data_IF_900588300625
#
_entry.id   IF_900588300625
#
_cell.length_a   1.000
_cell.length_b   1.000
_cell.length_c   1.000
_cell.angle_alpha   90.00
_cell.angle_beta   90.00
_cell.angle_gamma   90.00
#
_symmetry.space_group_name_H-M   'P 1'
#
loop_
_entity.id
_entity.type
_entity.pdbx_description
1 polymer ?
#
# COMPACT_ATOMS: atom_id res chain seq x y z
N UNK A 1 -15.75 -16.07 0.40
CA UNK A 1 -13.82 -15.76 0.60
C UNK A 1 -13.54 -15.22 -0.38
N UNK A 2 -12.29 -14.33 -0.23
CA UNK A 2 -11.31 -14.21 -1.65
C UNK A 2 -10.40 -14.45 -1.80
N UNK A 3 -9.67 -14.51 -2.48
CA UNK A 3 -8.13 -15.12 -3.02
C UNK A 3 -7.84 -13.97 -3.59
N UNK A 4 -8.01 -12.71 -3.30
CA UNK A 4 -7.21 -11.22 -3.50
C UNK A 4 -6.10 -11.06 -2.52
N UNK A 5 -4.78 -10.76 -2.99
CA UNK A 5 -3.82 -10.88 -1.86
C UNK A 5 -3.73 -8.95 -2.15
N UNK A 6 -2.65 -8.32 -0.76
CA UNK A 6 -2.22 -7.47 -0.55
C UNK A 6 -0.71 -7.10 0.05
N UNK A 7 -0.22 -6.51 -0.89
CA UNK A 7 1.06 -5.95 -0.85
C UNK A 7 1.03 -5.19 0.35
N UNK A 8 1.72 -5.05 1.34
CA UNK A 8 2.20 -4.08 2.32
C UNK A 8 3.37 -3.77 2.86
N UNK A 9 3.41 -2.19 2.54
CA UNK A 9 5.10 -1.74 2.01
C UNK A 9 5.13 -1.12 3.66
N UNK A 10 6.02 -1.37 4.97
CA UNK A 10 5.92 -0.51 5.45
C UNK A 10 6.90 -0.85 6.48
N UNK A 11 8.15 0.05 6.94
CA UNK A 11 9.20 -0.58 7.85
C UNK A 11 9.41 -0.90 9.08
N UNK A 12 7.57 -0.25 9.63
CA UNK A 12 8.31 -0.46 11.32
C UNK A 12 7.36 -1.91 11.45
N UNK A 13 7.88 -3.02 12.25
CA UNK A 13 7.15 -4.25 12.36
C UNK A 13 6.19 -4.34 13.17
N UNK A 14 5.74 -2.96 14.29
CA UNK A 14 4.77 -3.16 14.49
C UNK A 14 3.50 -2.62 13.95
N UNK A 15 3.89 -1.67 13.23
CA UNK A 15 3.05 -0.96 11.97
C UNK A 15 2.54 -2.02 10.67
N UNK A 16 3.82 -2.83 10.39
CA UNK A 16 3.31 -3.66 9.44
C UNK A 16 2.38 -5.00 10.04
N UNK A 17 2.44 -5.31 11.01
CA UNK A 17 1.80 -6.70 11.82
C UNK A 17 0.19 -6.03 11.93
N UNK A 18 0.00 -4.67 12.72
CA UNK A 18 -1.44 -3.91 12.35
C UNK A 18 -2.23 -4.18 11.34
N UNK A 19 -1.54 -3.29 10.61
CA UNK A 19 -2.26 -3.56 8.69
C UNK A 19 -2.46 -5.38 8.65
N UNK A 20 -1.04 -5.95 8.81
CA UNK A 20 -1.73 -6.98 7.99
C UNK A 20 -2.79 -7.54 8.96
N UNK A 21 -2.94 -7.54 10.14
CA UNK A 21 -4.12 -7.98 11.00
C UNK A 21 -5.64 -7.63 10.32
N UNK A 22 -5.65 -6.12 10.12
CA UNK A 22 -6.51 -5.65 9.84
C UNK A 22 -7.04 -5.91 8.64
N UNK A 23 -5.81 -6.20 7.30
CA UNK A 23 -6.64 -7.24 5.93
C UNK A 23 -7.16 -8.79 6.12
N UNK A 24 -6.00 -9.05 7.67
CA UNK A 24 -6.57 -10.70 7.41
C UNK A 24 -8.16 -10.76 8.03
N UNK A 25 -8.17 -10.11 8.79
CA UNK A 25 -9.71 -9.64 9.10
C UNK A 25 -10.61 -9.59 8.12
N UNK A 26 -10.44 -8.85 7.46
CA UNK A 26 -10.80 -8.54 6.05
C UNK A 26 -10.94 -10.03 5.02
N UNK A 27 -10.21 -11.06 5.23
CA UNK A 27 -9.80 -12.11 4.37
C UNK A 27 -9.20 -11.75 3.26
N UNK A 28 -8.28 -11.12 3.51
CA UNK A 28 -7.31 -11.07 2.39
C UNK A 28 -6.20 -11.82 2.39
N UNK A 29 -5.21 -12.01 1.61
CA UNK A 29 -4.06 -12.60 1.98
C UNK A 29 -2.90 -11.26 1.88
N UNK A 30 -2.23 -11.21 2.72
CA UNK A 30 -1.14 -10.34 2.52
C UNK A 30 -0.10 -10.82 3.06
N UNK A 31 0.91 -9.79 1.66
CA UNK A 31 2.47 -10.08 1.70
C UNK A 31 3.08 -8.90 2.52
N UNK A 32 3.96 -8.68 2.85
CA UNK A 32 4.56 -7.75 3.52
C UNK A 32 6.03 -7.61 3.43
N UNK A 33 6.47 -6.36 2.21
CA UNK A 33 7.41 -5.76 2.26
C UNK A 33 8.74 -4.78 3.54
N UNK A 34 9.57 -4.97 3.80
CA UNK A 34 9.87 -4.12 5.11
C UNK A 34 10.81 -2.98 3.85
N UNK A 35 10.73 -2.52 3.09
CA UNK A 35 11.13 -1.49 2.25
C UNK A 35 11.44 -1.40 1.00
N UNK A 36 11.35 -0.02 0.13
CA UNK A 36 11.26 -0.20 -1.45
C UNK A 36 11.61 -1.43 -2.52
N UNK A 37 12.62 -1.72 -2.03
CA UNK A 37 13.47 -2.51 -2.66
C UNK A 37 13.18 -3.86 -2.73
N UNK A 38 12.62 -4.50 -1.54
CA UNK A 38 11.86 -5.42 -1.51
C UNK A 38 10.90 -5.52 -2.04
N UNK A 39 9.89 -4.81 -1.80
CA UNK A 39 8.77 -4.51 -2.39
C UNK A 39 8.39 -4.64 -4.30
N UNK A 40 9.94 -4.15 -4.76
CA UNK A 40 10.19 -3.76 -6.31
C UNK A 40 10.74 -5.38 -6.71
N UNK A 41 11.15 -6.39 -5.57
CA UNK A 41 11.83 -7.71 -5.81
C UNK A 41 10.47 -8.72 -5.89
N UNK A 42 9.38 -8.52 -4.75
CA UNK A 42 8.24 -9.07 -4.75
C UNK A 42 7.26 -9.15 -6.00
N UNK A 43 6.97 -7.86 -6.46
CA UNK A 43 6.17 -7.34 -7.48
C UNK A 43 6.97 -7.64 -8.70
N UNK A 44 8.50 -7.71 -9.00
CA UNK A 44 9.06 -8.34 -10.07
C UNK A 44 8.22 -10.06 -10.42
N UNK A 45 8.32 -10.45 -9.56
CA UNK A 45 7.95 -12.01 -9.65
C UNK A 45 6.48 -12.34 -9.69
N UNK A 46 5.37 -11.44 -9.02
CA UNK A 46 4.26 -11.72 -8.78
C UNK A 46 3.51 -10.13 -8.76
N UNK A 47 3.92 -10.10 -9.43
CA UNK A 47 3.00 -8.60 -9.72
C UNK A 47 1.25 -8.64 -9.86
N UNK A 48 1.32 -9.39 -10.92
CA UNK A 48 -0.43 -9.90 -11.42
C UNK A 48 -0.83 -10.29 -10.17
N UNK A 49 -0.50 -11.05 -9.31
CA UNK A 49 -1.34 -11.33 -8.14
C UNK A 49 -1.55 -10.37 -6.98
N UNK A 50 -1.42 -9.48 -7.32
CA UNK A 50 -1.68 -8.64 -5.93
C UNK A 50 -3.14 -7.17 -6.41
N UNK A 51 -4.03 -6.99 -5.57
CA UNK A 51 -4.89 -6.59 -6.40
C UNK A 51 -4.94 -4.90 -5.57
N UNK A 52 -3.92 -4.62 -4.49
CA UNK A 52 -3.80 -3.30 -4.54
C UNK A 52 -1.94 -3.35 -3.13
N UNK A 53 -1.74 -2.41 -2.91
CA UNK A 53 -0.53 -1.99 -2.66
C UNK A 53 -0.72 -0.77 -1.78
N UNK A 54 -0.34 -1.48 -0.63
CA UNK A 54 -0.05 -0.24 0.91
C UNK A 54 0.73 0.48 0.89
N UNK A 55 1.48 1.64 0.75
CA UNK A 55 2.99 1.59 0.71
C UNK A 55 3.18 3.22 2.28
N UNK A 56 3.75 3.12 3.08
CA UNK A 56 3.93 4.03 4.36
C UNK A 56 4.86 4.86 3.10
N UNK A 57 4.54 6.35 3.31
CA UNK A 57 5.34 7.30 2.36
C UNK A 57 6.61 7.77 3.46
N UNK A 58 6.78 7.34 4.60
CA UNK A 58 7.98 7.67 5.67
C UNK A 58 8.84 6.25 4.97
N UNK A 59 9.40 5.61 4.04
CA UNK A 59 10.31 4.56 4.35
C UNK A 59 11.44 4.52 4.29
N UNK A 60 13.05 3.97 4.95
CA UNK A 60 14.09 4.29 4.57
C UNK A 60 14.67 4.34 3.24
N UNK A 61 15.35 4.69 2.83
CA UNK A 61 16.37 4.96 1.61
C UNK A 61 15.05 5.23 0.52
N UNK A 62 14.69 4.54 -0.30
CA UNK A 62 13.72 4.60 -1.17
C UNK A 62 12.66 4.61 -0.83
N UNK A 63 11.96 6.41 -0.94
CA UNK A 63 10.79 6.35 -0.01
C UNK A 63 9.88 5.53 -0.78
N UNK A 64 8.16 6.03 -0.15
CA UNK A 64 7.01 5.81 -0.70
C UNK A 64 6.81 6.45 -1.90
N UNK A 65 7.15 7.74 -2.39
CA UNK A 65 7.32 8.23 -3.52
C UNK A 65 7.45 7.78 -4.69
N UNK A 66 8.73 7.43 -4.40
CA UNK A 66 9.68 6.72 -5.64
C UNK A 66 9.15 5.40 -5.82
N UNK A 67 8.53 4.96 -4.83
CA UNK A 67 8.21 3.10 -4.97
C UNK A 67 6.85 3.48 -6.08
N UNK A 68 6.41 4.38 -5.53
CA UNK A 68 5.00 4.50 -6.56
C UNK A 68 5.24 4.96 -8.00
N UNK A 69 6.09 5.97 -8.14
CA UNK A 69 6.46 6.16 -9.65
C UNK A 69 7.17 5.14 -10.31
N UNK A 70 8.30 4.10 -9.69
CA UNK A 70 8.69 3.07 -10.33
C UNK A 70 7.19 1.51 -10.95
N UNK A 71 5.94 1.77 -9.72
CA UNK A 71 4.98 0.93 -10.07
C UNK A 71 4.13 1.73 -11.35
N UNK A 72 3.93 2.78 -11.05
CA UNK A 72 3.36 2.90 -12.09
C UNK A 72 3.81 3.31 -13.62
N UNK A 73 5.45 3.52 -13.52
CA UNK A 73 6.15 3.05 -15.11
C UNK A 73 6.16 1.93 -15.33
N UNK A 74 5.76 0.89 -14.98
CA UNK A 74 5.83 -0.21 -14.94
C UNK A 74 4.39 -0.95 -15.52
N UNK A 75 4.57 -1.31 -17.04
CA UNK A 75 3.26 -2.07 -17.07
C UNK A 75 2.71 -3.10 -16.80
N UNK A 76 3.35 -3.81 -15.95
CA UNK A 76 2.97 -5.19 -15.56
C UNK A 76 2.07 -4.62 -13.78
N UNK A 77 3.02 -3.39 -13.40
CA UNK A 77 2.31 -2.99 -11.75
C UNK A 77 1.71 -2.07 -12.35
N UNK A 78 1.48 -1.50 -13.32
CA UNK A 78 0.85 0.34 -13.34
C UNK A 78 -1.00 0.29 -13.05
N UNK A 79 -1.48 -0.89 -13.27
CA UNK A 79 -3.12 -1.19 -13.11
C UNK A 79 -3.43 -1.37 -11.42
N UNK A 80 -2.40 -1.48 -10.49
CA UNK A 80 -2.75 -2.39 -9.32
C UNK A 80 -2.74 -0.54 -8.44
N UNK A 81 -4.00 -0.87 -7.90
CA UNK A 81 -4.21 0.57 -7.08
C UNK A 81 -3.70 0.82 -6.23
N UNK A 82 -2.74 1.56 -5.66
CA UNK A 82 -2.04 1.98 -4.09
C UNK A 82 -2.31 3.08 -3.56
N UNK A 83 -2.05 2.49 -2.56
CA UNK A 83 -3.13 3.18 -1.32
C UNK A 83 -1.51 3.70 -0.51
N UNK A 84 -1.74 5.16 -0.16
CA UNK A 84 -0.59 6.01 0.73
C UNK A 84 -1.26 5.98 2.47
N UNK A 85 -0.45 5.16 2.95
CA UNK A 85 -0.28 6.01 4.65
C UNK A 85 0.82 6.82 5.40
N UNK A 86 0.42 7.07 6.57
CA UNK A 86 1.74 8.01 6.82
C UNK A 86 1.30 8.44 8.33
N UNK A 87 1.87 8.92 8.81
CA UNK A 87 1.66 9.31 10.63
C UNK A 87 1.66 10.51 10.52
N UNK A 88 2.00 11.61 9.49
CA UNK A 88 2.63 12.91 9.33
C UNK A 88 1.83 13.76 8.61
N UNK A 89 0.54 13.00 8.79
CA UNK A 89 -0.73 13.77 8.16
C UNK A 89 -0.99 15.32 8.13
N UNK A 90 -1.46 15.63 6.73
CA UNK A 90 -1.45 17.17 6.47
C UNK A 90 -2.69 17.31 5.02
N UNK A 91 -3.40 18.29 5.61
CA UNK A 91 -3.91 18.47 4.21
C UNK A 91 -3.66 18.52 2.60
N UNK A 92 -2.32 19.01 2.94
CA UNK A 92 -1.22 19.16 1.24
C UNK A 92 -0.96 18.18 0.99
N UNK A 93 -0.28 17.14 2.04
CA UNK A 93 0.19 15.94 1.80
C UNK A 93 -1.14 14.67 1.41
N UNK A 94 -2.18 15.05 1.95
CA UNK A 94 -3.02 14.35 1.12
C UNK A 94 -3.45 14.83 -0.65
N UNK A 95 -3.55 15.66 -0.41
CA UNK A 95 -3.58 16.43 -2.17
C UNK A 95 -2.46 16.01 -2.80
N UNK A 96 -0.98 15.74 -2.20
CA UNK A 96 0.19 16.02 -2.87
C UNK A 96 0.01 14.32 -3.43
N UNK A 97 -0.61 13.57 -2.39
CA UNK A 97 -0.55 11.86 -2.48
C UNK A 97 -1.84 11.60 -3.96
N UNK A 98 -2.89 12.11 -4.08
CA UNK A 98 -4.00 11.84 -4.89
C UNK A 98 -3.39 12.75 -6.31
N UNK A 99 -2.04 13.84 -6.10
CA UNK A 99 -1.74 14.12 -7.31
C UNK A 99 -0.97 13.39 -8.25
N UNK A 100 -0.05 12.61 -7.54
CA UNK A 100 0.95 11.76 -7.87
C UNK A 100 0.49 10.36 -8.21
N UNK A 101 -0.53 10.23 -7.93
CA UNK A 101 -1.10 9.01 -8.57
C UNK A 101 -1.67 7.87 -7.78
N UNK A 102 -1.64 8.23 -6.00
CA UNK A 102 -2.17 7.31 -5.32
C UNK A 102 -3.72 7.52 -5.36
N UNK A 103 -4.30 6.19 -5.10
CA UNK A 103 -6.03 6.00 -5.29
C UNK A 103 -6.70 6.17 -4.02
N UNK A 104 -5.75 6.31 -2.87
CA UNK A 104 -6.63 6.72 -1.07
C UNK A 104 -5.21 6.96 -0.45
N UNK A 105 -5.76 7.51 0.20
CA UNK A 105 -4.74 8.06 1.27
C UNK A 105 -5.12 8.10 2.84
N UNK A 106 -4.25 7.60 3.80
CA UNK A 106 -5.12 7.36 5.55
C UNK A 106 -3.90 7.78 5.84
N UNK A 107 -3.96 8.72 7.33
CA UNK A 107 -3.43 8.75 8.55
C UNK A 107 -3.19 7.98 9.21
N UNK A 108 -2.20 7.59 10.08
CA UNK A 108 -2.42 6.84 10.79
C UNK A 108 -2.29 7.32 12.50
N UNK A 109 -3.22 6.68 13.11
CA UNK A 109 -3.67 4.59 12.99
C UNK A 109 -4.75 5.02 12.17
N UNK A 110 -4.91 4.12 11.21
CA UNK A 110 -5.75 3.73 10.15
C UNK A 110 -7.09 3.05 10.94
N UNK A 111 -7.89 3.96 10.38
CA UNK A 111 -9.41 3.51 10.53
C UNK A 111 -9.70 1.83 10.02
N UNK A 112 -9.85 0.69 10.52
CA UNK A 112 -9.70 -0.37 9.61
C UNK A 112 -11.18 -0.53 8.82
N UNK A 113 -12.40 0.25 9.54
CA UNK A 113 -14.00 0.47 9.01
C UNK A 113 -13.59 1.43 7.29
N UNK A 114 -12.93 2.35 7.70
CA UNK A 114 -12.85 2.90 6.56
C UNK A 114 -11.57 2.58 5.32
N UNK A 115 -10.33 1.67 5.90
CA UNK A 115 -9.71 0.83 4.77
C UNK A 115 -10.57 -0.54 4.22
N UNK A 116 -11.28 -0.62 4.79
CA UNK A 116 -12.37 -2.14 4.12
C UNK A 116 -12.95 -1.76 3.65
N UNK A 117 -13.94 -1.06 3.38
CA UNK A 117 -14.73 -0.07 2.60
C UNK A 117 -14.01 0.79 1.22
N UNK A 118 -12.90 0.83 1.85
CA UNK A 118 -12.18 1.29 0.20
C UNK A 118 -12.16 0.50 -0.09
N UNK A 119 -11.14 0.03 0.29
CA UNK A 119 -10.76 -1.39 -0.78
C UNK A 119 -12.08 -2.41 -1.16
N UNK A 120 -13.32 -2.58 -0.29
CA UNK A 120 -14.15 -3.23 -1.12
C UNK A 120 -14.33 -2.50 -2.44
N UNK A 121 -14.35 -0.95 -2.46
CA UNK A 121 -14.67 -0.39 -3.50
C UNK A 121 -13.59 -0.18 -4.62
N UNK A 122 -12.63 -0.82 -4.58
CA UNK A 122 -11.33 -1.03 -5.52
C UNK A 122 -11.17 -2.12 -6.02
N UNK A 123 -11.73 -3.37 -5.42
CA UNK A 123 -11.76 -4.72 -5.52
C UNK A 123 -12.30 -5.43 -5.37
#
# INVERSE_FOLDING_TARGET
MTDKAILVVEDDPDGQEMIATMLQHLQYHVDAADNAEQASQILSNAAAGYSAIIIDLALPGKDGWELLADILDNPSTNNIPCIAVTAHHTSKLREDTIRAGFTAYFPKPIDATALGRQLASLI
#
